data_IF_514275401113
#
_entry.id   IF_514275401113
#
_cell.length_a   1.000
_cell.length_b   1.000
_cell.length_c   1.000
_cell.angle_alpha   90.00
_cell.angle_beta   90.00
_cell.angle_gamma   90.00
#
_symmetry.space_group_name_H-M   'P 1'
#
loop_
_entity.id
_entity.type
_entity.pdbx_description
1 polymer ?
#
# COMPACT_ATOMS: atom_id res chain seq x y z
N UNK A 1 70.86 17.29 0.46
CA UNK A 1 69.52 17.55 0.70
C UNK A 1 68.94 17.04 -1.02
N UNK A 2 68.20 16.33 -1.16
CA UNK A 2 67.29 16.33 -2.31
C UNK A 2 66.04 15.83 -2.10
N UNK A 3 65.54 16.56 -3.25
CA UNK A 3 63.94 16.49 -2.75
C UNK A 3 63.11 15.94 -3.77
N UNK A 4 62.76 14.63 -3.69
CA UNK A 4 61.96 13.99 -4.75
C UNK A 4 60.94 14.71 -4.94
N UNK A 5 60.15 14.85 -6.00
CA UNK A 5 58.85 15.70 -5.91
C UNK A 5 57.97 14.31 -6.24
N UNK A 6 56.25 14.15 -4.98
CA UNK A 6 55.49 13.16 -5.02
C UNK A 6 54.93 13.31 -6.65
N UNK A 7 54.66 11.98 -7.00
CA UNK A 7 54.24 11.88 -8.37
C UNK A 7 52.29 11.47 -7.97
N UNK A 8 51.68 12.56 -8.44
CA UNK A 8 49.97 12.15 -7.69
C UNK A 8 49.73 11.54 -8.80
N UNK A 9 49.22 9.92 -7.84
CA UNK A 9 48.51 8.96 -8.83
C UNK A 9 46.72 9.50 -9.57
N UNK A 10 47.14 9.18 -11.33
CA UNK A 10 45.44 9.46 -12.12
C UNK A 10 44.91 8.61 -11.40
N UNK A 11 43.36 9.44 -11.10
CA UNK A 11 42.24 8.62 -10.81
C UNK A 11 41.94 7.50 -12.13
N UNK A 12 41.71 6.35 -12.14
CA UNK A 12 41.72 5.13 -13.18
C UNK A 12 40.43 4.98 -12.86
N UNK A 13 39.46 5.06 -13.91
CA UNK A 13 38.43 3.78 -14.32
C UNK A 13 37.00 4.39 -13.34
N UNK A 14 36.42 5.97 -14.17
CA UNK A 14 34.97 5.58 -13.98
C UNK A 14 34.48 4.26 -14.65
N UNK A 15 33.58 3.81 -13.63
CA UNK A 15 32.95 2.56 -13.55
C UNK A 15 31.46 3.18 -14.41
N UNK A 16 31.45 2.76 -15.80
CA UNK A 16 30.35 2.59 -16.78
C UNK A 16 29.78 2.70 -15.95
N UNK A 17 28.05 3.49 -15.60
CA UNK A 17 27.27 2.87 -15.56
C UNK A 17 26.20 1.88 -17.07
N UNK A 18 26.16 1.02 -16.71
CA UNK A 18 25.52 -0.25 -17.24
C UNK A 18 24.11 0.10 -17.62
N UNK A 19 24.19 0.81 -18.79
CA UNK A 19 23.07 1.26 -19.52
C UNK A 19 22.09 -0.24 -20.53
N UNK A 20 22.23 -1.29 -19.92
CA UNK A 20 21.29 -2.27 -20.48
C UNK A 20 20.19 -1.94 -19.51
N UNK A 21 18.80 -1.51 -20.22
CA UNK A 21 17.65 -0.98 -19.52
C UNK A 21 17.54 -2.73 -18.88
N UNK A 22 17.16 -2.86 -18.21
CA UNK A 22 16.50 -4.10 -16.95
C UNK A 22 15.30 -4.25 -17.49
N UNK A 23 14.99 -5.45 -18.31
CA UNK A 23 13.94 -5.43 -18.63
C UNK A 23 12.60 -5.63 -17.38
N UNK A 24 11.69 -4.70 -17.29
CA UNK A 24 10.38 -4.69 -16.74
C UNK A 24 10.06 -6.30 -16.32
N UNK A 25 9.71 -6.69 -14.97
CA UNK A 25 8.77 -7.85 -15.07
C UNK A 25 7.57 -7.80 -15.90
N UNK A 26 7.09 -9.01 -16.22
CA UNK A 26 5.72 -8.87 -16.35
C UNK A 26 4.95 -9.24 -15.09
N UNK A 27 3.78 -8.61 -15.02
CA UNK A 27 3.21 -9.21 -14.13
C UNK A 27 2.45 -10.66 -14.48
N UNK A 28 2.35 -12.01 -13.85
CA UNK A 28 2.38 -13.36 -14.09
C UNK A 28 0.32 -13.11 -14.26
N UNK A 29 -0.23 -11.95 -13.57
CA UNK A 29 -1.71 -11.96 -13.78
C UNK A 29 -2.25 -10.96 -13.51
N UNK A 30 -3.54 -10.69 -13.90
CA UNK A 30 -4.28 -9.08 -13.51
C UNK A 30 -3.71 -8.78 -12.10
N UNK A 31 -3.96 -6.90 -11.76
CA UNK A 31 -3.88 -6.48 -10.11
C UNK A 31 -5.07 -6.89 -9.54
N UNK A 32 -6.67 -7.01 -9.99
CA UNK A 32 -7.41 -7.81 -9.33
C UNK A 32 -7.03 -9.35 -8.80
N UNK A 33 -6.68 -9.85 -9.82
CA UNK A 33 -6.41 -11.74 -9.61
C UNK A 33 -5.35 -11.51 -8.48
N UNK A 34 -4.41 -10.81 -8.62
CA UNK A 34 -3.14 -10.83 -7.59
C UNK A 34 -3.46 -10.33 -6.66
N UNK A 35 -4.16 -9.27 -6.13
CA UNK A 35 -4.97 -8.27 -5.18
C UNK A 35 -5.54 -9.57 -4.04
N UNK A 36 -6.59 -9.73 -4.95
CA UNK A 36 -7.67 -11.11 -3.99
C UNK A 36 -7.04 -12.18 -3.29
N UNK A 37 -5.66 -12.93 -4.29
CA UNK A 37 -5.14 -13.85 -3.92
C UNK A 37 -3.95 -13.57 -2.39
N UNK A 38 -3.63 -12.27 -3.05
CA UNK A 38 -2.52 -11.86 -1.60
C UNK A 38 -3.21 -11.40 -0.48
N UNK A 39 -4.71 -10.94 -0.65
CA UNK A 39 -5.81 -10.96 0.83
C UNK A 39 -5.92 -12.21 1.01
N UNK A 40 -6.43 -12.95 0.26
CA UNK A 40 -6.65 -14.75 1.10
C UNK A 40 -5.19 -15.02 1.91
N UNK A 41 -4.65 -15.11 1.20
CA UNK A 41 -2.98 -15.27 1.40
C UNK A 41 -2.20 -14.58 2.99
N UNK A 42 -2.54 -13.45 3.06
CA UNK A 42 -2.64 -12.75 4.38
C UNK A 42 -3.80 -12.80 5.16
N UNK A 43 -4.74 -13.87 5.33
CA UNK A 43 -5.86 -13.56 5.87
C UNK A 43 -6.52 -12.09 6.39
N UNK A 44 -6.53 -11.84 4.99
CA UNK A 44 -7.43 -10.09 5.70
C UNK A 44 -8.78 -10.81 4.34
N UNK A 45 -9.64 -10.05 5.68
CA UNK A 45 -11.29 -10.66 5.54
C UNK A 45 -11.93 -9.14 4.75
N UNK A 46 -12.92 -9.25 4.25
CA UNK A 46 -13.56 -8.45 4.03
C UNK A 46 -13.49 -8.56 1.76
N UNK A 47 -14.20 -7.25 1.46
CA UNK A 47 -14.66 -7.07 0.14
C UNK A 47 -12.36 -6.41 -0.78
N UNK A 48 -12.24 -7.22 -1.36
CA UNK A 48 -10.92 -6.72 -2.35
C UNK A 48 -11.60 -5.68 -3.48
N UNK A 49 -11.40 -4.08 -3.21
CA UNK A 49 -11.92 -3.76 -4.00
C UNK A 49 -11.19 -3.23 -5.22
N UNK A 50 -11.79 -2.50 -6.62
CA UNK A 50 -10.64 -2.66 -7.78
C UNK A 50 -9.37 -1.28 -7.07
N UNK A 51 -8.33 -1.26 -8.22
CA UNK A 51 -8.05 -0.57 -8.11
C UNK A 51 -8.18 0.69 -8.30
N UNK A 52 -7.53 2.03 -7.26
CA UNK A 52 -8.06 2.68 -7.07
C UNK A 52 -6.80 4.18 -6.70
N UNK A 53 -7.04 5.16 -6.70
CA UNK A 53 -5.86 6.28 -6.56
C UNK A 53 -6.30 7.05 -4.75
N UNK A 54 -6.02 6.29 -4.12
CA UNK A 54 -5.65 6.98 -2.36
C UNK A 54 -4.83 8.05 -2.54
N UNK A 55 -4.79 9.15 -1.72
CA UNK A 55 -3.51 10.19 -1.58
C UNK A 55 -2.69 10.27 -2.48
N UNK A 56 -3.04 10.24 -3.63
CA UNK A 56 -2.28 10.03 -4.79
C UNK A 56 -1.15 8.93 -6.02
N UNK A 57 -1.74 7.55 -4.98
CA UNK A 57 -0.88 6.46 -5.05
C UNK A 57 -2.35 5.48 -5.61
N UNK A 58 -1.84 4.52 -6.60
CA UNK A 58 -2.22 3.46 -6.92
C UNK A 58 -2.52 2.17 -6.15
N UNK A 59 -3.71 1.86 -5.49
CA UNK A 59 -3.31 0.76 -4.49
C UNK A 59 -4.87 -0.11 -4.38
N UNK A 60 -4.86 -1.18 -4.09
CA UNK A 60 -5.96 -1.99 -3.83
C UNK A 60 -6.27 -2.20 -2.50
N UNK A 61 -7.79 -2.00 -1.67
CA UNK A 61 -7.82 -2.21 -0.79
C UNK A 61 -8.83 -3.04 -0.35
N UNK A 62 -8.17 -3.64 1.07
CA UNK A 62 -9.41 -4.60 1.61
C UNK A 62 -9.98 -4.44 2.43
N UNK A 63 -11.59 -3.90 2.74
CA UNK A 63 -12.23 -3.79 3.39
C UNK A 63 -13.54 -4.42 3.87
N UNK A 64 -13.93 -4.20 5.36
CA UNK A 64 -15.15 -4.66 5.82
C UNK A 64 -16.33 -3.87 5.67
N UNK A 65 -17.81 -4.16 5.36
CA UNK A 65 -18.40 -3.32 5.38
C UNK A 65 -19.23 -3.49 7.28
N UNK A 66 -19.39 -2.55 7.86
CA UNK A 66 -19.52 -2.39 9.24
C UNK A 66 -20.96 -2.13 9.61
N UNK A 67 -21.76 -3.18 9.30
CA UNK A 67 -23.64 -3.68 9.41
C UNK A 67 -24.21 -2.75 9.31
N UNK A 68 -23.70 -2.48 11.03
CA UNK A 68 -24.77 -2.10 12.17
C UNK A 68 -24.60 -0.26 12.09
N UNK A 69 -23.05 0.13 11.44
CA UNK A 69 -22.82 1.59 11.02
C UNK A 69 -23.51 1.97 9.12
N UNK A 70 -23.56 0.81 8.70
CA UNK A 70 -23.98 1.19 7.69
C UNK A 70 -25.97 1.26 7.46
N UNK A 71 -26.67 0.23 8.24
CA UNK A 71 -27.91 0.38 8.62
C UNK A 71 -28.09 1.84 9.15
N UNK A 72 -27.37 2.56 10.30
CA UNK A 72 -28.23 3.28 10.72
C UNK A 72 -27.79 4.54 9.35
N UNK A 73 -26.70 4.62 8.90
CA UNK A 73 -26.12 5.28 7.46
C UNK A 73 -27.74 5.75 6.77
N UNK A 74 -28.13 4.15 6.25
CA UNK A 74 -29.17 4.07 5.48
C UNK A 74 -30.40 4.58 6.64
N UNK A 75 -30.70 4.64 7.28
CA UNK A 75 -32.09 4.99 7.97
C UNK A 75 -32.41 6.70 8.06
N UNK A 76 -31.06 7.31 8.32
CA UNK A 76 -30.79 8.47 8.04
C UNK A 76 -30.79 9.38 6.78
N UNK A 77 -30.76 8.68 5.73
CA UNK A 77 -30.03 8.92 4.57
C UNK A 77 -28.51 9.45 4.16
N UNK A 78 -28.00 9.18 5.22
CA UNK A 78 -26.42 9.71 5.14
C UNK A 78 -25.75 8.24 4.19
N UNK A 79 -25.31 9.00 2.99
CA UNK A 79 -24.04 8.47 1.86
C UNK A 79 -23.05 8.35 2.26
N UNK A 80 -22.24 7.97 1.39
CA UNK A 80 -20.70 8.08 1.54
C UNK A 80 -20.48 9.72 1.19
N UNK A 81 -19.71 10.19 2.03
CA UNK A 81 -19.06 11.64 1.90
C UNK A 81 -17.70 11.65 1.17
N UNK A 82 -17.56 12.32 -0.36
CA UNK A 82 -16.07 12.59 -0.78
C UNK A 82 -15.70 13.75 -0.87
N UNK A 83 -16.29 14.93 -0.49
CA UNK A 83 -15.90 16.21 -0.26
C UNK A 83 -14.60 16.20 1.01
N UNK A 84 -13.38 16.34 1.13
CA UNK A 84 -12.83 16.45 2.13
C UNK A 84 -12.75 17.69 3.16
N UNK A 85 -13.26 18.19 2.12
CA UNK A 85 -13.57 20.34 3.50
C UNK A 85 -14.89 19.78 4.12
N UNK A 86 -15.79 18.66 3.39
CA UNK A 86 -16.94 18.77 4.80
C UNK A 86 -16.73 17.66 5.58
N UNK A 87 -15.98 16.31 5.00
CA UNK A 87 -15.43 15.79 6.03
C UNK A 87 -14.31 16.09 7.25
N UNK A 88 -13.35 17.34 6.81
CA UNK A 88 -12.81 17.40 7.67
C UNK A 88 -12.87 18.42 9.00
N UNK A 89 -14.54 19.09 8.94
CA UNK A 89 -15.72 19.45 9.86
C UNK A 89 -15.72 18.29 10.58
N UNK A 90 -15.99 17.19 10.40
CA UNK A 90 -16.09 16.23 11.62
C UNK A 90 -15.91 15.71 12.48
N UNK A 91 -14.63 15.89 12.22
CA UNK A 91 -13.14 15.43 13.47
C UNK A 91 -13.47 16.69 14.84
N UNK A 92 -14.04 18.13 14.28
CA UNK A 92 -14.04 18.97 15.04
C UNK A 92 -15.46 18.48 16.84
N UNK A 93 -14.84 18.87 17.56
CA UNK A 93 -15.38 18.65 19.16
C UNK A 93 -16.51 19.00 18.82
N UNK A 94 -17.11 19.66 18.12
CA UNK A 94 -19.01 20.45 18.12
C UNK A 94 -19.84 19.47 17.30
N UNK A 95 -18.83 18.63 16.50
CA UNK A 95 -19.34 17.53 15.59
C UNK A 95 -19.87 16.32 16.31
N UNK A 96 -18.78 15.88 17.73
CA UNK A 96 -18.69 14.76 18.30
C UNK A 96 -20.42 14.21 18.34
N UNK A 97 -20.69 13.12 18.21
CA UNK A 97 -22.05 12.05 18.33
C UNK A 97 -23.17 12.82 17.03
N UNK A 98 -22.61 13.59 16.26
CA UNK A 98 -23.70 14.54 15.26
C UNK A 98 -23.39 13.65 13.98
N UNK A 99 -22.04 13.23 13.51
CA UNK A 99 -21.93 12.94 11.92
C UNK A 99 -21.95 11.52 11.93
N UNK A 100 -22.21 11.17 10.71
CA UNK A 100 -22.44 9.33 10.69
C UNK A 100 -21.04 8.20 11.24
N UNK A 101 -21.90 7.47 11.47
CA UNK A 101 -20.75 6.31 12.42
C UNK A 101 -19.77 6.17 10.57
N UNK A 102 -18.18 5.75 11.09
CA UNK A 102 -17.81 5.12 9.42
C UNK A 102 -18.24 3.71 9.59
N UNK A 103 -18.67 3.77 8.23
CA UNK A 103 -19.61 2.31 7.50
C UNK A 103 -18.62 1.36 7.02
N UNK A 104 -16.96 1.69 7.07
CA UNK A 104 -16.06 0.72 6.73
C UNK A 104 -14.53 0.89 7.47
N UNK A 105 -14.40 -0.97 7.80
CA UNK A 105 -13.22 -1.19 8.67
C UNK A 105 -12.17 -1.03 7.27
N UNK A 106 -11.42 -0.82 6.96
CA UNK A 106 -10.31 -0.55 5.95
C UNK A 106 -8.96 -2.11 6.80
N UNK A 107 -9.36 -3.13 6.33
CA UNK A 107 -8.52 -4.27 6.91
C UNK A 107 -6.95 -4.02 6.21
N UNK A 108 -6.49 -3.74 5.35
CA UNK A 108 -5.30 -3.36 4.92
C UNK A 108 -5.08 -3.08 3.16
N UNK A 109 -4.01 -2.48 3.20
CA UNK A 109 -3.73 -1.74 1.30
C UNK A 109 -2.86 -2.20 0.59
N UNK A 110 -3.13 -3.08 -0.42
CA UNK A 110 -1.96 -3.37 -1.38
C UNK A 110 -1.72 -2.80 -2.54
N UNK A 111 -0.14 -2.95 -2.75
CA UNK A 111 0.21 -2.35 -4.23
C UNK A 111 0.73 -3.56 -4.86
N UNK A 112 -0.50 -4.05 -5.87
CA UNK A 112 0.92 -5.48 -6.76
C UNK A 112 1.76 -4.12 -8.03
N UNK A 113 2.91 -4.14 -8.09
CA UNK A 113 3.92 -3.92 -8.96
C UNK A 113 4.59 -4.71 -9.68
N UNK A 114 5.26 -4.31 -10.94
CA UNK A 114 6.38 -4.72 -11.13
C UNK A 114 7.71 -4.42 -10.99
N UNK A 115 7.73 -3.81 -9.75
CA UNK A 115 9.22 -2.92 -9.19
C UNK A 115 8.81 -2.74 -7.70
N UNK A 116 9.70 -3.21 -6.87
CA UNK A 116 9.77 -2.84 -5.41
C UNK A 116 9.97 -1.21 -5.33
N UNK A 117 10.29 -0.48 -5.96
CA UNK A 117 10.29 0.81 -5.37
C UNK A 117 8.83 0.89 -5.42
N UNK A 118 8.30 1.28 -6.94
CA UNK A 118 7.05 1.76 -7.08
C UNK A 118 5.77 1.05 -5.91
N UNK A 119 6.31 -0.13 -5.73
CA UNK A 119 5.08 -1.06 -4.74
C UNK A 119 5.03 -0.56 -3.00
N UNK A 120 6.97 0.12 -2.66
CA UNK A 120 6.57 0.69 -1.61
C UNK A 120 6.49 2.11 -1.75
N UNK A 121 6.65 2.76 -2.82
CA UNK A 121 5.90 4.49 -3.07
C UNK A 121 4.67 4.58 -2.53
N UNK A 122 4.18 3.10 -2.73
CA UNK A 122 2.47 3.25 -3.18
C UNK A 122 1.90 2.78 -1.67
N UNK A 123 2.60 1.52 -1.00
CA UNK A 123 2.13 0.67 0.36
C UNK A 123 2.64 1.70 1.42
N UNK A 124 3.80 1.88 1.76
CA UNK A 124 4.45 2.39 2.71
C UNK A 124 3.58 3.57 3.16
N UNK A 125 2.88 5.52 2.40
CA UNK A 125 1.85 5.57 3.30
C UNK A 125 0.96 5.47 4.05
N UNK A 126 0.49 3.96 3.45
CA UNK A 126 -0.79 3.25 4.47
C UNK A 126 -0.37 2.72 5.54
N UNK A 127 1.04 2.28 5.63
CA UNK A 127 1.41 1.50 6.75
C UNK A 127 1.66 1.91 8.42
N UNK A 128 1.08 3.17 8.01
CA UNK A 128 0.73 3.80 9.22
C UNK A 128 -0.68 4.13 9.55
N UNK A 129 -1.42 3.20 9.27
CA UNK A 129 -3.15 3.38 9.19
C UNK A 129 -3.49 2.58 9.17
N UNK A 130 -2.65 0.71 9.10
CA UNK A 130 -2.97 -0.32 9.23
C UNK A 130 -1.94 -1.50 8.66
N UNK A 131 -2.74 -2.17 7.98
CA UNK A 131 -1.67 -3.53 7.45
C UNK A 131 -1.34 -2.80 6.38
N UNK A 132 -0.38 -2.85 5.55
CA UNK A 132 0.54 -2.80 4.12
C UNK A 132 0.80 -3.75 3.18
N UNK A 133 0.80 -4.13 2.58
CA UNK A 133 1.28 -5.20 1.36
C UNK A 133 1.79 -4.44 -0.05
N UNK A 134 3.24 -5.36 -0.34
CA UNK A 134 3.45 -5.20 -1.97
C UNK A 134 3.05 -6.79 -2.54
N UNK A 135 2.56 -6.69 -3.56
CA UNK A 135 2.74 -7.84 -4.29
C UNK A 135 3.66 -7.45 -5.36
N UNK A 136 4.93 -8.85 -5.84
CA UNK A 136 6.16 -8.58 -6.77
C UNK A 136 5.80 -9.72 -7.71
N UNK A 137 6.24 -9.55 -8.44
CA UNK A 137 6.85 -10.98 -9.33
C UNK A 137 7.92 -11.68 -8.74
N UNK A 138 7.96 -12.97 -8.76
CA UNK A 138 9.16 -13.90 -8.13
C UNK A 138 10.09 -13.57 -9.01
N UNK A 139 10.82 -12.91 -10.07
CA UNK A 139 11.78 -12.54 -10.32
C UNK A 139 12.52 -11.56 -9.92
N UNK A 140 11.85 -10.69 -9.28
CA UNK A 140 12.20 -9.33 -8.53
C UNK A 140 13.13 -10.23 -7.28
N UNK A 141 12.72 -11.19 -6.44
CA UNK A 141 13.46 -11.90 -5.54
C UNK A 141 14.72 -12.02 -5.80
N UNK A 142 15.61 -12.18 -4.94
CA UNK A 142 17.11 -12.63 -4.79
C UNK A 142 17.81 -11.74 -5.82
N UNK A 143 17.30 -10.34 -6.50
CA UNK A 143 18.17 -9.65 -6.64
C UNK A 143 18.95 -8.75 -6.06
N UNK A 144 20.40 -8.78 -6.46
CA UNK A 144 21.00 -7.70 -5.66
C UNK A 144 20.71 -6.69 -4.91
N UNK A 145 19.64 -5.89 -5.66
CA UNK A 145 18.95 -4.83 -5.30
C UNK A 145 17.69 -4.89 -4.51
N UNK A 146 16.97 -6.29 -4.56
CA UNK A 146 15.66 -6.45 -3.82
C UNK A 146 16.83 -6.67 -2.30
N UNK A 147 17.49 -7.66 -2.13
CA UNK A 147 18.20 -7.92 -0.81
C UNK A 147 19.12 -6.83 0.03
N UNK A 148 19.89 -5.85 -0.97
CA UNK A 148 20.28 -4.82 -0.40
C UNK A 148 19.26 -2.97 -0.19
N UNK A 149 18.78 -2.91 -0.62
CA UNK A 149 17.50 -1.79 -0.65
C UNK A 149 16.41 -2.26 -0.60
N UNK A 150 15.68 -3.49 -0.81
CA UNK A 150 14.03 -3.65 -0.77
C UNK A 150 13.75 -4.09 0.63
N UNK A 151 14.44 -5.16 1.16
CA UNK A 151 14.69 -5.95 2.77
C UNK A 151 14.58 -5.06 3.35
N UNK A 152 15.87 -4.06 3.65
CA UNK A 152 15.80 -3.39 4.62
C UNK A 152 14.65 -2.34 5.14
N UNK A 153 14.04 -1.73 3.60
CA UNK A 153 12.97 -0.67 3.65
C UNK A 153 11.88 -1.43 4.46
N UNK A 154 11.53 -2.49 3.83
CA UNK A 154 10.44 -3.68 4.01
C UNK A 154 9.90 -3.42 5.54
N UNK A 155 11.32 -4.04 5.92
CA UNK A 155 11.21 -4.13 7.41
C UNK A 155 11.32 -3.07 7.97
N UNK A 156 11.73 -1.93 7.55
CA UNK A 156 11.82 -0.26 8.58
C UNK A 156 10.36 -0.18 8.73
N UNK A 157 9.78 -0.49 7.52
CA UNK A 157 8.45 1.09 7.37
C UNK A 157 7.36 -0.83 7.91
N UNK A 158 7.62 -2.31 8.02
CA UNK A 158 6.50 -3.19 8.14
C UNK A 158 5.79 -3.18 7.75
N UNK A 159 6.11 -3.57 6.27
CA UNK A 159 5.01 -3.81 4.93
C UNK A 159 5.51 -5.31 4.97
N UNK A 160 4.46 -6.17 4.34
CA UNK A 160 4.35 -7.49 4.29
C UNK A 160 4.58 -7.41 2.18
N UNK A 161 5.49 -8.08 1.80
CA UNK A 161 5.92 -8.75 0.57
C UNK A 161 5.25 -10.09 0.07
N UNK A 162 4.66 -10.08 -0.81
CA UNK A 162 4.87 -11.07 -1.71
C UNK A 162 5.01 -11.47 -2.78
N UNK A 163 5.40 -12.57 -3.25
CA UNK A 163 5.98 -13.27 -4.25
C UNK A 163 4.75 -13.63 -5.33
N UNK A 164 4.46 -13.67 -6.82
CA UNK A 164 4.11 -14.09 -7.65
C UNK A 164 4.87 -14.56 -8.73
N UNK A 165 4.99 -16.34 -8.77
CA UNK A 165 5.08 -16.97 -9.95
C UNK A 165 4.85 -17.05 -11.30
N UNK A 166 5.30 -17.41 -12.10
CA UNK A 166 4.78 -17.61 -13.03
C UNK A 166 3.45 -18.56 -13.41
N UNK A 167 3.02 -19.19 -12.61
CA UNK A 167 1.43 -19.90 -12.08
C UNK A 167 0.45 -19.37 -11.42
N UNK A 168 1.04 -17.96 -10.84
CA UNK A 168 0.14 -17.28 -9.97
C UNK A 168 0.05 -17.36 -8.59
N UNK A 169 0.83 -18.03 -8.19
CA UNK A 169 0.87 -18.86 -6.62
C UNK A 169 2.05 -17.84 -5.96
N UNK A 170 0.99 -17.68 -4.51
CA UNK A 170 1.50 -16.40 -3.89
C UNK A 170 2.24 -16.81 -2.27
N UNK A 171 3.62 -16.47 -2.51
CA UNK A 171 4.46 -17.09 -1.51
C UNK A 171 4.68 -15.85 -0.67
N UNK A 172 4.77 -15.54 0.54
CA UNK A 172 5.09 -14.61 1.77
C UNK A 172 6.43 -14.73 1.94
N UNK A 173 6.56 -13.81 1.13
CA UNK A 173 8.61 -13.39 1.81
C UNK A 173 9.06 -12.84 3.00
N UNK A 174 8.17 -11.70 2.56
CA UNK A 174 8.45 -10.74 4.39
C UNK A 174 7.06 -10.76 4.81
N UNK A 175 6.47 -10.81 6.67
CA UNK A 175 5.65 -11.01 7.05
C UNK A 175 5.76 -9.04 7.86
N UNK A 176 4.72 -8.71 7.12
CA UNK A 176 5.19 -7.20 8.07
C UNK A 176 4.26 -6.66 9.09
N UNK A 177 4.12 -5.80 9.82
CA UNK A 177 3.68 -5.52 11.02
C UNK A 177 1.82 -5.99 11.40
N UNK A 178 1.81 -7.13 12.17
CA UNK A 178 0.04 -7.48 11.95
C UNK A 178 -0.44 -6.68 13.57
N UNK A 179 0.71 -5.69 13.89
CA UNK A 179 -0.23 -4.27 14.84
C UNK A 179 -1.24 -3.89 14.32
N UNK A 180 -2.68 -3.83 14.73
CA UNK A 180 -3.34 -2.93 14.59
C UNK A 180 -3.54 -1.93 15.27
N UNK A 181 -2.35 -1.21 15.41
CA UNK A 181 -2.19 0.30 15.78
C UNK A 181 -3.49 1.30 15.90
N UNK A 182 -4.18 1.59 16.70
CA UNK A 182 -5.77 2.24 16.60
C UNK A 182 -5.26 3.55 15.41
N UNK A 183 -6.08 3.40 14.53
CA UNK A 183 -5.79 4.63 14.35
C UNK A 183 -6.42 6.05 14.18
N UNK A 184 -5.61 6.85 14.62
CA UNK A 184 -6.19 8.55 15.17
C UNK A 184 -7.31 8.80 14.67
N UNK A 185 -8.43 8.90 14.53
CA UNK A 185 -9.85 9.76 13.92
C UNK A 185 -9.33 11.47 13.58
N UNK A 186 -8.75 11.17 12.27
CA UNK A 186 -7.90 12.72 11.47
C UNK A 186 -8.96 12.74 10.55
N UNK A 187 -9.10 14.16 10.13
CA UNK A 187 -9.79 14.19 8.49
C UNK A 187 -9.39 13.72 7.60
N UNK A 188 -8.24 13.28 7.59
CA UNK A 188 -7.83 12.29 6.63
C UNK A 188 -8.17 10.43 6.57
N UNK A 189 -7.96 10.30 7.92
CA UNK A 189 -8.33 9.09 7.87
C UNK A 189 -9.87 8.38 7.63
N UNK A 190 -10.58 9.54 8.14
CA UNK A 190 -12.09 9.83 7.86
C UNK A 190 -12.65 9.91 6.44
N UNK A 191 -11.73 10.74 6.04
CA UNK A 191 -12.11 11.13 4.36
C UNK A 191 -11.66 9.53 3.58
N UNK A 192 -10.71 9.29 3.76
CA UNK A 192 -10.64 7.85 3.27
C UNK A 192 -11.71 6.42 3.41
N UNK A 193 -11.54 7.00 4.58
CA UNK A 193 -12.88 5.58 5.00
C UNK A 193 -14.03 5.97 3.84
N UNK A 194 -14.66 7.09 3.94
CA UNK A 194 -15.49 7.75 3.16
C UNK A 194 -15.69 7.23 1.69
N UNK A 195 -14.02 7.73 0.95
CA UNK A 195 -14.07 7.36 -0.31
C UNK A 195 -14.33 5.73 -0.56
N UNK A 196 -13.93 4.63 0.66
CA UNK A 196 -13.94 3.28 0.85
C UNK A 196 -14.95 2.98 0.45
N UNK A 197 -15.53 3.48 1.82
CA UNK A 197 -17.22 3.08 1.61
C UNK A 197 -17.88 3.34 0.23
N UNK A 198 -18.24 4.20 -0.34
CA UNK A 198 -18.43 4.91 -1.38
C UNK A 198 -17.92 3.73 -2.26
N UNK A 199 -16.51 3.07 -2.87
CA UNK A 199 -16.25 2.41 -3.57
C UNK A 199 -16.95 0.64 -3.06
N UNK A 200 -17.07 0.31 -1.73
CA UNK A 200 -17.98 -0.92 -1.51
C UNK A 200 -18.65 -0.97 -1.85
N UNK A 201 -19.67 -0.13 -1.64
CA UNK A 201 -21.26 0.19 -2.20
C UNK A 201 -21.44 0.01 -3.65
N UNK A 202 -20.26 0.62 -4.34
CA UNK A 202 -20.18 0.54 -5.92
C UNK A 202 -20.11 -0.82 -6.57
N UNK A 203 -19.34 -1.62 -5.57
CA UNK A 203 -18.78 -2.89 -6.13
C UNK A 203 -19.73 -3.84 -5.07
N UNK A 204 -20.37 -3.50 -4.41
CA UNK A 204 -21.68 -4.51 -4.00
C UNK A 204 -23.42 -4.27 -5.19
N UNK A 205 -23.10 -3.02 -5.71
CA UNK A 205 -24.34 -3.16 -6.48
C UNK A 205 -24.10 -3.87 -7.90
#
# INVERSE_FOLDING_TARGET
MSSTPARIAAPGSAQGLSTTPVPVPELPASVEELAAAAAIRLGWHGVVLPEMVLMGRKVVVVAELLADAHAERVCVGAGPEADKTTVSTWVWPEMEGRVPPAAVRIVGVLAVARHWRTALASAVPFSRYGNAAVVLPDSVAFTNDYLTNCLPRVRRYGVSVLLADDEKDLSVDVSGRNECVPVEDTAITRWVNELVYEQVLATAS
#
